data_IF_651211743324
#
_entry.id   IF_651211743324
#
_cell.length_a   1.000
_cell.length_b   1.000
_cell.length_c   1.000
_cell.angle_alpha   90.00
_cell.angle_beta   90.00
_cell.angle_gamma   90.00
#
_symmetry.space_group_name_H-M   'P 1'
#
loop_
_entity.id
_entity.type
_entity.pdbx_description
1 polymer ?
#
# COMPACT_ATOMS: atom_id res chain seq x y z
N UNK A 1 -41.66 6.18 10.35
CA UNK A 1 -40.30 5.96 11.29
C UNK A 1 -39.80 4.77 12.06
N UNK A 2 -39.36 4.12 11.16
CA UNK A 2 -38.95 2.87 11.85
C UNK A 2 -38.00 2.87 12.95
N UNK A 3 -37.94 2.85 14.31
CA UNK A 3 -37.16 3.38 15.21
C UNK A 3 -36.31 1.67 14.93
N UNK A 4 -34.69 1.64 14.59
CA UNK A 4 -34.00 0.47 14.45
C UNK A 4 -32.95 0.32 15.80
N UNK A 5 -33.63 -0.69 16.39
CA UNK A 5 -32.80 -1.09 17.44
C UNK A 5 -32.13 -1.41 17.60
N UNK A 6 -30.78 -0.87 18.73
CA UNK A 6 -29.82 -0.85 18.87
C UNK A 6 -29.57 -2.14 19.98
N UNK A 7 -29.56 -3.12 19.63
CA UNK A 7 -29.37 -4.37 20.22
C UNK A 7 -28.13 -5.06 19.69
N UNK A 8 -26.84 -4.37 20.12
CA UNK A 8 -25.51 -5.23 20.01
C UNK A 8 -24.67 -4.47 20.71
N UNK A 9 -24.81 -4.54 22.00
CA UNK A 9 -24.01 -3.73 23.28
C UNK A 9 -23.10 -4.25 23.71
N UNK A 10 -22.14 -5.39 22.93
CA UNK A 10 -21.24 -6.12 23.63
C UNK A 10 -19.71 -5.81 23.02
N UNK A 11 -19.78 -4.68 21.81
CA UNK A 11 -18.60 -4.09 21.42
C UNK A 11 -18.04 -2.82 21.89
N UNK A 12 -17.13 -2.87 22.98
CA UNK A 12 -16.53 -1.64 23.64
C UNK A 12 -16.08 -0.70 22.57
N UNK A 13 -15.88 0.27 22.01
CA UNK A 13 -15.04 0.76 21.11
C UNK A 13 -13.42 1.55 21.43
N UNK A 14 -13.69 1.36 22.87
CA UNK A 14 -12.76 2.32 23.69
C UNK A 14 -11.74 1.06 23.78
N UNK A 15 -12.21 -0.07 24.06
CA UNK A 15 -11.30 -1.06 24.26
C UNK A 15 -10.56 -1.74 23.31
N UNK A 16 -9.26 -1.93 23.33
CA UNK A 16 -8.78 -2.60 22.67
C UNK A 16 -7.00 -3.74 22.74
N UNK A 17 -8.22 -4.77 23.65
CA UNK A 17 -8.09 -5.61 24.08
C UNK A 17 -8.31 -6.96 23.49
N UNK A 18 -7.97 -8.28 23.56
CA UNK A 18 -8.12 -9.27 23.06
C UNK A 18 -9.74 -9.93 23.23
N UNK A 19 -9.95 -9.52 24.26
CA UNK A 19 -11.69 -10.03 25.18
C UNK A 19 -13.06 -8.87 23.89
N UNK A 20 -12.57 -7.62 23.28
CA UNK A 20 -13.46 -7.07 22.31
C UNK A 20 -13.86 -7.76 21.24
N UNK A 21 -15.00 -8.60 21.01
CA UNK A 21 -15.51 -8.96 19.98
C UNK A 21 -15.21 -8.21 18.60
N UNK A 22 -14.31 -7.59 18.16
CA UNK A 22 -14.61 -6.50 16.95
C UNK A 22 -15.22 -7.53 16.10
N UNK A 23 -16.06 -6.75 14.96
CA UNK A 23 -16.92 -7.16 14.24
C UNK A 23 -15.76 -7.91 12.61
N UNK A 24 -16.05 -9.36 12.58
CA UNK A 24 -15.03 -9.50 11.27
C UNK A 24 -14.98 -8.85 10.23
N UNK A 25 -13.90 -8.42 9.84
CA UNK A 25 -13.89 -7.34 8.70
C UNK A 25 -14.23 -8.28 7.48
N UNK A 26 -14.90 -7.27 7.09
CA UNK A 26 -15.37 -7.80 5.35
C UNK A 26 -14.94 -7.93 4.77
N UNK A 27 -14.70 -8.90 3.62
CA UNK A 27 -13.83 -9.29 2.71
C UNK A 27 -13.99 -8.14 1.49
N UNK A 28 -12.36 -7.81 1.31
CA UNK A 28 -12.96 -6.75 -0.26
C UNK A 28 -13.25 -7.75 -1.58
N UNK A 29 -14.34 -7.11 -2.14
CA UNK A 29 -14.66 -7.34 -3.67
C UNK A 29 -14.35 -6.68 -4.76
N UNK A 30 -13.94 -5.52 -4.45
CA UNK A 30 -13.68 -4.36 -5.51
C UNK A 30 -12.65 -3.59 -5.28
N UNK A 31 -11.96 -2.73 -5.94
CA UNK A 31 -11.20 -1.98 -5.96
C UNK A 31 -11.40 -0.65 -4.50
N UNK A 32 -12.58 -0.68 -5.00
CA UNK A 32 -13.83 0.58 -3.50
C UNK A 32 -13.58 -0.28 -2.76
N UNK A 33 -13.55 -1.20 -2.41
CA UNK A 33 -13.16 -1.78 -0.79
C UNK A 33 -12.22 -1.56 -0.51
N UNK A 34 -11.05 -2.07 -0.91
CA UNK A 34 -9.75 -1.79 -0.44
C UNK A 34 -9.22 -0.17 -0.45
N UNK A 35 -9.65 0.25 -1.55
CA UNK A 35 -9.27 2.40 -1.54
C UNK A 35 -10.18 2.76 0.14
N UNK A 36 -11.51 2.09 0.07
CA UNK A 36 -12.16 2.73 1.58
C UNK A 36 -11.40 2.18 2.55
N UNK A 37 -10.94 1.10 2.73
CA UNK A 37 -10.65 0.65 4.00
C UNK A 37 -8.55 1.34 4.37
N UNK A 38 -8.17 1.92 3.25
CA UNK A 38 -7.06 2.63 3.03
C UNK A 38 -6.91 4.11 3.62
N UNK A 39 -8.85 4.70 2.86
CA UNK A 39 -8.99 6.32 3.19
C UNK A 39 -9.23 6.22 4.40
N UNK A 40 -9.26 4.87 5.27
CA UNK A 40 -10.04 4.96 6.62
C UNK A 40 -8.58 4.66 7.92
N UNK A 41 -8.05 4.03 7.30
CA UNK A 41 -6.10 3.72 7.85
C UNK A 41 -5.73 5.25 7.84
N UNK A 42 -5.93 5.70 6.70
CA UNK A 42 -5.53 6.97 6.10
C UNK A 42 -5.77 8.34 7.61
N UNK A 43 -7.30 7.91 8.07
CA UNK A 43 -7.68 9.29 8.93
C UNK A 43 -6.88 8.88 10.50
N UNK A 44 -6.94 7.45 11.00
CA UNK A 44 -6.12 7.16 11.95
C UNK A 44 -4.53 7.49 11.86
N UNK A 45 -4.20 7.78 10.63
CA UNK A 45 -2.40 8.12 10.62
C UNK A 45 -2.42 9.43 10.33
N UNK A 46 -3.08 10.17 10.22
CA UNK A 46 -2.53 11.78 10.19
C UNK A 46 -2.90 11.99 11.57
N UNK A 47 -3.64 11.55 12.38
CA UNK A 47 -3.55 11.81 13.92
C UNK A 47 -2.78 10.92 15.07
N UNK A 48 -2.30 10.11 14.61
CA UNK A 48 -1.21 8.86 15.50
C UNK A 48 -0.06 8.82 15.25
N UNK A 49 0.09 8.61 13.55
CA UNK A 49 1.39 8.09 13.01
C UNK A 49 1.98 10.00 12.68
N UNK A 50 3.63 9.67 12.07
CA UNK A 50 4.37 10.87 11.60
C UNK A 50 4.05 11.04 10.11
N UNK A 51 4.33 11.90 9.92
CA UNK A 51 3.84 12.77 8.07
C UNK A 51 4.36 11.00 7.38
N UNK A 52 5.60 10.58 7.58
CA UNK A 52 6.36 9.53 6.65
C UNK A 52 4.96 8.44 6.33
N UNK A 53 4.48 7.79 7.74
CA UNK A 53 3.52 7.46 7.48
C UNK A 53 1.85 7.42 7.27
N UNK A 54 1.43 9.09 7.01
CA UNK A 54 0.71 9.46 6.42
C UNK A 54 0.77 9.06 4.94
N UNK A 55 1.84 10.12 4.45
CA UNK A 55 2.48 9.50 2.78
C UNK A 55 2.74 8.21 1.97
N UNK A 56 3.15 7.09 2.84
CA UNK A 56 2.82 5.97 2.95
C UNK A 56 1.62 5.17 2.23
N UNK A 57 0.60 5.42 3.31
CA UNK A 57 -0.55 5.55 3.01
C UNK A 57 -1.53 6.06 2.43
N UNK A 58 -0.80 6.93 1.90
CA UNK A 58 -1.26 8.16 0.68
C UNK A 58 -1.04 7.53 -1.18
N UNK A 59 0.42 7.41 -0.96
CA UNK A 59 0.81 6.41 -2.30
C UNK A 59 0.46 5.12 -2.41
N UNK A 60 -0.06 4.34 -1.29
CA UNK A 60 -0.95 2.81 -1.16
C UNK A 60 -2.23 3.02 -2.08
N UNK A 61 -2.81 4.39 -1.62
CA UNK A 61 -4.12 4.65 -2.01
C UNK A 61 -4.18 5.15 -3.68
N UNK A 62 -3.06 5.55 -3.82
CA UNK A 62 -2.90 5.92 -5.28
C UNK A 62 -2.16 4.86 -5.98
N UNK A 63 -1.90 3.71 -5.77
CA UNK A 63 -1.67 2.68 -6.28
C UNK A 63 -2.81 1.94 -7.13
N UNK A 64 -3.54 1.49 -5.55
CA UNK A 64 -5.01 1.07 -5.76
C UNK A 64 -5.88 1.90 -7.00
N UNK A 65 -6.17 2.77 -6.77
CA UNK A 65 -7.24 3.87 -7.23
C UNK A 65 -6.39 3.92 -8.69
N UNK A 66 -4.96 3.88 -8.98
CA UNK A 66 -4.53 3.59 -11.14
C UNK A 66 -4.62 2.23 -11.14
N UNK A 67 -4.94 1.34 -9.95
CA UNK A 67 -4.27 -0.07 -10.86
C UNK A 67 -5.62 -0.67 -11.55
N UNK A 68 -5.09 -1.39 -12.76
CA UNK A 68 -5.91 -1.40 -13.61
C UNK A 68 -5.95 -3.25 -13.86
N UNK A 69 -5.15 -3.83 -13.39
CA UNK A 69 -4.36 -4.99 -13.26
C UNK A 69 -5.66 -6.24 -13.26
N UNK A 70 -6.68 -5.86 -12.76
CA UNK A 70 -7.84 -5.84 -11.73
C UNK A 70 -9.30 -5.80 -12.46
N UNK A 71 -10.22 -6.46 -12.52
CA UNK A 71 -11.77 -6.13 -13.05
C UNK A 71 -12.40 -5.57 -11.69
N UNK A 72 -13.29 -5.20 -11.71
CA UNK A 72 -14.06 -5.03 -10.26
C UNK A 72 -14.62 -5.56 -10.26
N UNK A 73 -15.24 -6.54 -11.25
CA UNK A 73 -15.78 -7.74 -11.13
C UNK A 73 -15.29 -8.92 -10.09
N UNK A 74 -13.57 -9.45 -10.34
CA UNK A 74 -12.73 -9.80 -9.87
C UNK A 74 -12.83 -10.14 -8.22
N UNK A 75 -14.24 -10.48 -7.60
CA UNK A 75 -13.95 -10.25 -6.12
C UNK A 75 -12.73 -11.70 -5.30
N UNK A 76 -12.29 -12.45 -6.07
CA UNK A 76 -11.41 -13.17 -5.72
C UNK A 76 -9.43 -12.06 -5.96
N UNK A 77 -9.48 -11.28 -6.98
CA UNK A 77 -8.09 -10.88 -7.05
C UNK A 77 -8.36 -9.74 -6.45
N UNK A 78 -9.04 -8.89 -5.81
CA UNK A 78 -9.67 -8.22 -4.79
C UNK A 78 -9.08 -8.58 -3.20
N UNK A 79 -9.80 -9.64 -3.10
CA UNK A 79 -9.47 -10.32 -1.89
C UNK A 79 -7.97 -10.85 -1.88
N UNK A 80 -7.13 -10.94 -2.78
CA UNK A 80 -5.86 -11.15 -2.69
C UNK A 80 -4.75 -9.87 -2.55
N UNK A 81 -5.81 -9.31 -2.97
CA UNK A 81 -4.61 -7.69 -3.63
C UNK A 81 -5.07 -7.21 -1.93
N UNK A 82 -6.28 -7.22 -1.22
CA UNK A 82 -5.98 -7.13 0.21
C UNK A 82 -5.25 -7.28 1.06
N UNK A 83 -5.32 -8.77 0.96
CA UNK A 83 -4.64 -10.03 1.23
C UNK A 83 -2.95 -9.79 1.71
N UNK A 84 -2.61 -8.92 0.01
CA UNK A 84 -0.98 -8.71 -0.46
C UNK A 84 -0.73 -7.20 0.07
N UNK A 85 -1.26 -6.28 0.18
CA UNK A 85 -1.28 -4.59 0.92
C UNK A 85 -0.99 -4.71 2.32
N UNK A 86 -2.21 -5.63 2.81
CA UNK A 86 -2.11 -6.13 4.84
C UNK A 86 -0.94 -6.95 4.71
N UNK A 87 -0.22 -7.78 4.35
CA UNK A 87 1.35 -8.31 4.36
C UNK A 87 2.26 -7.12 4.11
N UNK A 88 2.33 -6.52 3.10
CA UNK A 88 3.51 -5.49 3.38
C UNK A 88 3.29 -4.63 4.01
N UNK A 89 2.37 -4.06 4.56
CA UNK A 89 1.84 -3.37 5.72
C UNK A 89 2.39 -3.67 7.36
N UNK A 90 1.90 -5.03 7.11
CA UNK A 90 2.28 -5.49 8.39
C UNK A 90 3.78 -6.13 8.52
N UNK A 91 4.49 -6.28 7.58
CA UNK A 91 5.90 -6.29 7.68
C UNK A 91 6.64 -4.97 7.59
N UNK A 92 5.90 -3.56 7.52
CA UNK A 92 6.44 -2.43 7.48
C UNK A 92 6.31 -1.87 9.09
N UNK A 93 5.53 -2.62 10.04
CA UNK A 93 4.95 -2.25 11.13
C UNK A 93 5.76 -3.15 12.09
N UNK A 94 6.16 -4.23 11.57
CA UNK A 94 7.27 -5.28 12.70
C UNK A 94 8.65 -4.55 12.27
N UNK A 95 8.88 -3.67 11.23
CA UNK A 95 10.60 -3.08 11.12
C UNK A 95 10.55 -2.23 11.82
N UNK A 96 9.42 -1.23 11.75
CA UNK A 96 8.77 0.08 12.53
C UNK A 96 9.17 -0.14 14.29
N UNK A 97 8.10 -0.81 14.58
CA UNK A 97 8.46 -1.50 16.15
C UNK A 97 9.83 -2.28 16.03
N UNK A 98 10.46 -2.48 15.46
CA UNK A 98 11.84 -3.37 15.96
C UNK A 98 12.77 -1.85 15.58
N UNK A 99 12.01 -0.69 15.36
CA UNK A 99 13.03 0.37 15.32
C UNK A 99 13.91 0.20 14.30
N UNK A 100 14.41 -0.48 13.14
CA UNK A 100 15.26 -0.50 12.25
C UNK A 100 14.48 -0.03 10.88
N UNK A 101 14.90 1.17 10.77
CA UNK A 101 14.01 1.77 9.38
C UNK A 101 14.87 1.53 8.37
N UNK A 102 16.32 0.80 8.34
CA UNK A 102 17.11 0.79 7.30
C UNK A 102 17.03 -0.94 6.95
N UNK A 103 16.64 -1.68 7.56
CA UNK A 103 15.83 -2.80 7.45
C UNK A 103 14.34 -2.56 6.94
N UNK A 104 13.69 -1.47 7.51
CA UNK A 104 12.40 -1.31 6.46
C UNK A 104 12.58 -0.84 4.80
N UNK A 105 13.87 -0.07 4.80
CA UNK A 105 13.72 0.75 3.23
C UNK A 105 14.38 -0.86 2.86
N UNK A 106 15.26 -1.10 3.20
CA UNK A 106 16.16 -2.57 2.40
C UNK A 106 14.70 -3.34 1.93
N UNK A 107 13.90 -3.99 2.98
CA UNK A 107 13.02 -4.78 2.50
C UNK A 107 11.95 -4.32 1.35
N UNK A 108 11.99 -3.17 1.15
CA UNK A 108 11.00 -2.05 0.34
C UNK A 108 11.63 -1.95 -1.27
N UNK A 109 12.96 -1.45 -1.38
CA UNK A 109 13.83 -1.43 -2.28
C UNK A 109 14.25 -2.88 -2.47
N UNK A 110 13.78 -3.87 -2.00
CA UNK A 110 14.20 -5.75 -2.43
C UNK A 110 12.80 -6.04 -3.22
N UNK A 111 11.47 -5.40 -3.01
CA UNK A 111 10.44 -5.80 -3.61
C UNK A 111 10.08 -4.99 -4.88
N UNK A 112 10.82 -3.89 -4.80
CA UNK A 112 10.68 -2.83 -6.62
C UNK A 112 11.21 -3.68 -8.00
N UNK A 113 10.73 -3.80 -8.70
CA UNK A 113 10.94 -4.29 -9.86
C UNK A 113 12.64 -4.30 -10.67
N UNK A 114 12.89 -5.45 -11.06
CA UNK A 114 14.48 -5.80 -11.57
C UNK A 114 14.50 -5.51 -12.82
N UNK A 115 15.40 -5.22 -13.75
CA UNK A 115 15.53 -4.99 -15.18
C UNK A 115 16.81 -6.12 -15.39
N UNK A 116 17.07 -7.18 -15.55
CA UNK A 116 17.75 -8.03 -15.30
C UNK A 116 18.43 -7.88 -13.39
N UNK A 117 19.68 -8.00 -13.50
CA UNK A 117 20.50 -7.48 -12.19
C UNK A 117 20.07 -5.76 -11.57
N UNK A 118 19.44 -5.26 -12.24
CA UNK A 118 19.42 -3.37 -12.23
C UNK A 118 18.72 -2.99 -11.20
N UNK A 119 18.58 -2.39 -10.26
CA UNK A 119 17.55 -1.74 -9.30
C UNK A 119 16.83 -0.85 -10.26
N UNK A 120 15.67 -0.10 -9.77
CA UNK A 120 14.49 1.03 -9.94
C UNK A 120 15.55 2.22 -9.75
N UNK A 121 15.84 3.01 -10.82
CA UNK A 121 16.49 4.47 -10.21
C UNK A 121 15.66 5.15 -9.70
N UNK A 122 15.09 5.26 -8.26
CA UNK A 122 14.62 6.25 -7.80
C UNK A 122 14.08 7.34 -8.17
N UNK A 123 15.86 8.42 -8.32
CA UNK A 123 15.55 9.42 -9.09
C UNK A 123 14.79 9.63 -10.74
N UNK A 124 15.00 8.53 -11.53
CA UNK A 124 14.28 8.69 -12.23
C UNK A 124 12.62 8.77 -12.41
N UNK A 125 12.09 7.67 -11.53
CA UNK A 125 10.76 8.40 -11.06
C UNK A 125 10.29 9.73 -10.08
N UNK A 126 11.86 10.17 -9.67
CA UNK A 126 11.30 11.13 -8.62
C UNK A 126 10.90 12.69 -9.27
N UNK A 127 9.99 13.34 -9.01
CA UNK A 127 9.99 14.56 -9.73
C UNK A 127 11.21 15.56 -10.40
N UNK A 128 12.39 15.14 -9.84
CA UNK A 128 13.47 16.67 -10.22
C UNK A 128 14.27 14.73 -11.46
N UNK A 129 13.97 14.37 -11.69
CA UNK A 129 14.53 13.19 -13.12
C UNK A 129 15.87 12.85 -12.87
N UNK A 130 16.17 11.76 -13.50
CA UNK A 130 17.26 11.32 -13.68
C UNK A 130 17.62 11.86 -15.16
N UNK A 131 18.75 12.39 -15.69
CA UNK A 131 19.16 12.72 -16.55
C UNK A 131 19.35 12.21 -17.94
N UNK A 132 20.28 10.59 -16.60
CA UNK A 132 20.76 9.41 -17.54
C UNK A 132 22.09 9.95 -18.39
N UNK A 133 22.59 8.80 -18.95
CA UNK A 133 23.68 8.96 -19.62
C UNK A 133 23.59 9.31 -20.76
N UNK A 134 22.31 10.16 -21.30
CA UNK A 134 21.75 10.23 -22.77
C UNK A 134 21.42 9.47 -23.75
N UNK A 135 21.56 7.92 -23.27
CA UNK A 135 21.05 6.87 -24.21
C UNK A 135 19.95 6.13 -23.06
N UNK A 136 19.29 6.66 -22.41
CA UNK A 136 18.38 6.34 -21.79
C UNK A 136 17.97 5.53 -20.53
N UNK A 137 19.41 5.25 -20.17
CA UNK A 137 19.96 4.90 -18.49
C UNK A 137 20.34 5.65 -17.93
N UNK A 138 20.47 4.67 -16.42
CA UNK A 138 21.01 5.48 -15.49
C UNK A 138 22.87 5.39 -15.56
N UNK A 139 23.04 6.71 -15.29
CA UNK A 139 24.17 6.50 -14.89
C UNK A 139 25.23 5.84 -13.77
N UNK A 140 24.49 5.55 -12.50
CA UNK A 140 24.40 4.62 -11.65
C UNK A 140 24.08 2.68 -12.76
N UNK A 141 25.24 2.82 -12.90
CA UNK A 141 25.69 1.36 -14.05
C UNK A 141 24.32 -0.16 -13.07
N UNK A 142 24.08 -0.39 -11.35
CA UNK A 142 23.57 -1.06 -11.00
C UNK A 142 21.54 -0.18 -11.07
N UNK A 143 21.64 0.81 -11.51
CA UNK A 143 20.50 1.10 -12.12
C UNK A 143 19.46 1.16 -13.06
N UNK A 144 18.48 0.88 -13.32
CA UNK A 144 17.92 1.44 -14.80
C UNK A 144 16.69 2.06 -14.46
N UNK A 145 16.03 2.67 -15.32
CA UNK A 145 14.92 3.67 -15.97
C UNK A 145 13.95 2.55 -16.30
N UNK A 146 12.82 1.92 -15.41
CA UNK A 146 12.22 1.94 -15.96
C UNK A 146 11.61 2.49 -16.48
N UNK A 147 11.29 2.50 -17.77
CA UNK A 147 9.88 2.47 -18.18
C UNK A 147 9.01 1.82 -18.96
N UNK A 148 8.38 1.61 -18.70
CA UNK A 148 6.89 0.68 -18.87
C UNK A 148 6.76 1.03 -20.39
N UNK A 149 7.09 0.37 -21.00
CA UNK A 149 6.57 0.10 -22.86
C UNK A 149 5.65 0.69 -23.18
N UNK A 150 5.02 1.05 -22.34
CA UNK A 150 3.01 1.39 -21.99
C UNK A 150 3.03 0.48 -21.12
N UNK A 151 1.99 1.02 -20.10
CA UNK A 151 0.95 -0.25 -19.25
C UNK A 151 0.12 -0.29 -20.56
N UNK A 152 0.55 -1.34 -21.11
CA UNK A 152 0.48 -1.98 -23.00
C UNK A 152 -0.89 -2.51 -22.50
N UNK A 153 -1.86 -1.74 -23.13
CA UNK A 153 -2.96 -2.25 -23.55
C UNK A 153 -2.76 -3.64 -23.99
N UNK A 154 -4.21 -4.28 -24.02
CA UNK A 154 -5.08 -5.01 -24.81
C UNK A 154 -6.20 -5.49 -23.94
#
# INVERSE_FOLDING_TARGET
>A
MTRVNAHDSTVSFTDFSERNTLRPAQTARSRTDVSRSLRSLRKFAVHFYTQTVVNLVDDAISFIDSYQGLFDSDSVGWKLMAFWITSKFSKFWSMIVSRDVDAARTAVLSALPRQGDKRLCMKAISVVGCPGDGNGNCFDSKRAHFQPNSFLKS
#
